data_IF_361956712043
#
_entry.id   IF_361956712043
#
_cell.length_a   1.000
_cell.length_b   1.000
_cell.length_c   1.000
_cell.angle_alpha   90.00
_cell.angle_beta   90.00
_cell.angle_gamma   90.00
#
_symmetry.space_group_name_H-M   'P 1'
#
loop_
_entity.id
_entity.type
_entity.pdbx_description
1 polymer ?
#
# COMPACT_ATOMS: atom_id res chain seq x y z
N UNK A 1 1.00 27.97 -33.51
CA UNK A 1 0.03 28.54 -32.66
C UNK A 1 1.72 28.62 -31.06
N UNK A 2 1.62 29.79 -30.67
CA UNK A 2 2.57 29.86 -29.99
C UNK A 2 1.98 29.80 -28.61
N UNK A 3 2.60 29.37 -27.44
CA UNK A 3 3.00 28.58 -25.86
C UNK A 3 1.60 29.75 -24.92
N UNK A 4 0.86 28.79 -24.56
CA UNK A 4 -0.03 28.97 -23.14
C UNK A 4 1.04 29.39 -22.26
N UNK A 5 1.91 30.72 -22.01
CA UNK A 5 2.65 30.76 -20.87
C UNK A 5 2.22 30.25 -19.58
N UNK A 6 2.28 30.02 -18.75
CA UNK A 6 2.48 29.67 -17.70
C UNK A 6 3.31 30.57 -16.70
N UNK A 7 1.94 31.94 -16.13
CA UNK A 7 1.98 32.85 -15.47
C UNK A 7 2.41 32.73 -14.17
N UNK A 8 2.84 31.18 -13.54
CA UNK A 8 3.49 31.09 -12.25
C UNK A 8 4.82 31.35 -12.52
N UNK A 9 5.67 31.36 -13.17
CA UNK A 9 7.47 31.56 -13.88
C UNK A 9 7.34 32.96 -13.66
N UNK A 10 6.50 33.60 -13.83
CA UNK A 10 6.79 34.97 -13.58
C UNK A 10 6.55 36.08 -11.87
N UNK A 11 6.03 35.18 -11.24
CA UNK A 11 6.02 35.55 -9.60
C UNK A 11 6.66 34.77 -8.98
N UNK A 12 7.55 35.24 -8.42
CA UNK A 12 8.12 35.17 -6.81
C UNK A 12 7.49 34.48 -6.15
N UNK A 13 6.54 34.12 -6.08
CA UNK A 13 5.54 33.63 -5.16
C UNK A 13 4.65 32.56 -5.91
N UNK A 14 4.90 31.41 -4.62
CA UNK A 14 4.32 30.08 -4.59
C UNK A 14 3.30 29.91 -4.27
N UNK A 15 1.91 30.45 -4.59
CA UNK A 15 0.75 30.64 -3.32
C UNK A 15 -0.05 28.87 -3.02
N UNK A 16 0.39 28.28 -2.38
CA UNK A 16 -0.18 26.73 -1.55
C UNK A 16 -1.25 27.10 -0.58
N UNK A 17 -2.30 28.11 -0.57
CA UNK A 17 -3.78 28.32 -0.07
C UNK A 17 -4.49 26.73 -0.12
N UNK A 18 -4.70 26.32 -0.88
CA UNK A 18 -5.58 24.85 -0.70
C UNK A 18 -4.92 24.03 -0.37
N UNK A 19 -3.65 24.06 0.05
CA UNK A 19 -2.83 22.43 1.07
C UNK A 19 -2.97 22.63 2.16
N UNK A 20 -3.02 21.66 2.88
CA UNK A 20 -2.52 21.86 4.57
C UNK A 20 -1.17 22.49 4.97
N UNK A 21 -1.01 23.17 5.71
CA UNK A 21 -0.38 23.92 6.29
C UNK A 21 0.89 23.32 6.89
N UNK A 22 0.69 22.12 7.79
CA UNK A 22 1.18 21.07 8.64
C UNK A 22 2.03 20.14 7.74
N UNK A 23 1.40 19.86 6.18
CA UNK A 23 1.93 19.04 5.13
C UNK A 23 2.67 20.37 4.33
N UNK A 24 2.58 21.18 4.04
CA UNK A 24 3.17 22.30 3.63
C UNK A 24 4.50 22.18 3.96
N UNK A 25 4.35 22.30 5.62
CA UNK A 25 5.73 23.13 6.54
C UNK A 25 7.06 21.84 6.91
N UNK A 26 6.16 20.30 6.61
CA UNK A 26 6.97 19.18 6.66
C UNK A 26 7.48 19.23 5.34
N UNK A 27 7.24 19.80 4.17
CA UNK A 27 7.10 19.29 2.40
C UNK A 27 8.35 20.45 2.31
N UNK A 28 8.51 21.59 2.65
CA UNK A 28 9.62 22.60 2.93
C UNK A 28 10.71 22.26 4.50
N UNK A 29 10.29 21.10 5.20
CA UNK A 29 11.29 21.13 5.87
C UNK A 29 12.59 19.88 5.49
N UNK A 30 11.83 19.10 5.07
CA UNK A 30 11.87 17.89 4.09
C UNK A 30 13.42 18.63 2.87
N UNK A 31 12.98 19.47 2.19
CA UNK A 31 13.76 20.09 0.70
C UNK A 31 14.96 20.67 1.54
N UNK A 32 14.81 20.94 2.71
CA UNK A 32 16.36 21.79 3.37
C UNK A 32 16.88 20.52 4.15
N UNK A 33 16.37 19.95 4.97
CA UNK A 33 16.84 19.20 5.78
C UNK A 33 16.95 17.41 5.62
N UNK A 34 16.26 16.48 4.03
CA UNK A 34 16.21 15.82 4.06
C UNK A 34 15.62 15.08 4.72
N UNK A 35 14.69 15.28 5.79
CA UNK A 35 13.89 15.16 6.87
C UNK A 35 12.46 15.78 7.29
N UNK A 36 11.36 15.66 7.48
CA UNK A 36 10.55 15.76 8.63
C UNK A 36 10.24 15.32 9.49
N UNK A 37 10.75 15.50 10.46
CA UNK A 37 10.85 15.55 11.75
C UNK A 37 9.65 15.75 12.76
N UNK A 38 8.35 14.47 12.79
CA UNK A 38 8.10 13.64 13.51
C UNK A 38 8.38 13.67 14.91
N UNK A 39 7.72 15.10 16.13
CA UNK A 39 7.73 15.24 16.89
C UNK A 39 6.84 13.80 17.16
N UNK A 40 7.72 13.44 18.81
CA UNK A 40 6.57 12.07 19.90
C UNK A 40 5.38 12.11 19.60
N UNK A 41 4.55 13.25 19.00
CA UNK A 41 2.84 13.60 19.43
C UNK A 41 2.63 13.50 17.81
N UNK A 42 3.51 13.39 16.53
CA UNK A 42 2.66 13.25 14.92
C UNK A 42 1.41 12.32 15.12
N UNK A 43 0.60 13.30 14.40
CA UNK A 43 -0.70 11.89 14.46
C UNK A 43 -0.33 11.29 13.01
N UNK A 44 -0.66 10.62 13.03
CA UNK A 44 -0.80 9.31 11.86
C UNK A 44 -1.19 10.24 10.47
N UNK A 45 -2.17 10.89 10.99
CA UNK A 45 -3.07 11.62 9.58
C UNK A 45 -1.76 12.72 8.73
N UNK A 46 -1.07 13.17 9.72
CA UNK A 46 0.33 14.30 8.91
C UNK A 46 1.00 13.31 8.29
N UNK A 47 1.23 11.87 8.53
CA UNK A 47 2.21 11.03 7.40
C UNK A 47 1.04 11.17 5.90
N UNK A 48 -0.39 10.79 6.18
CA UNK A 48 -1.14 10.51 5.06
C UNK A 48 -1.25 12.10 4.41
N UNK A 49 -1.06 13.06 5.04
CA UNK A 49 -1.02 14.25 4.36
C UNK A 49 0.49 14.53 4.06
N UNK A 50 1.13 14.38 4.42
CA UNK A 50 2.68 14.84 3.73
C UNK A 50 2.36 13.72 2.33
N UNK A 51 2.35 12.58 2.97
CA UNK A 51 1.85 12.13 1.79
C UNK A 51 1.25 12.27 0.27
N UNK A 52 0.26 12.89 0.79
CA UNK A 52 -0.07 13.66 -0.59
C UNK A 52 -0.08 14.42 -0.93
N UNK A 53 1.21 15.32 -0.21
CA UNK A 53 1.52 16.48 -0.93
C UNK A 53 2.77 16.04 -1.73
N UNK A 54 3.47 15.45 -1.32
CA UNK A 54 4.49 14.60 -1.78
C UNK A 54 3.95 14.51 -3.29
N UNK A 55 2.82 13.22 -3.49
CA UNK A 55 2.45 12.93 -4.53
C UNK A 55 2.20 13.84 -5.36
N UNK A 56 1.10 14.93 -5.04
CA UNK A 56 1.11 16.19 -5.75
C UNK A 56 1.93 17.12 -6.45
N UNK A 57 2.82 16.94 -5.89
CA UNK A 57 4.09 17.63 -6.07
C UNK A 57 5.44 16.74 -6.55
N UNK A 58 5.40 15.63 -6.72
CA UNK A 58 5.90 14.87 -7.56
C UNK A 58 7.32 14.41 -6.81
N UNK A 59 7.48 14.81 -5.27
CA UNK A 59 8.65 14.67 -4.56
C UNK A 59 8.58 13.01 -4.24
N UNK A 60 9.04 12.02 -5.16
CA UNK A 60 8.94 10.59 -4.57
C UNK A 60 9.81 10.40 -3.39
N UNK A 61 10.73 10.97 -3.35
CA UNK A 61 11.64 10.65 -1.79
C UNK A 61 11.22 10.62 -0.77
N UNK A 62 10.30 11.91 -0.19
CA UNK A 62 9.21 12.27 0.47
C UNK A 62 8.54 11.75 0.63
N UNK A 63 7.24 10.79 -0.17
CA UNK A 63 6.60 9.92 -0.21
C UNK A 63 7.01 8.92 0.25
N UNK A 64 7.90 7.50 -0.60
CA UNK A 64 8.39 7.09 0.46
C UNK A 64 8.79 6.99 1.74
N UNK A 65 9.70 7.92 2.01
CA UNK A 65 10.09 8.19 3.41
C UNK A 65 8.75 8.55 4.56
N UNK A 66 7.71 8.90 3.99
CA UNK A 66 6.22 9.24 4.85
C UNK A 66 5.61 7.82 4.47
N UNK A 67 5.58 7.37 3.76
CA UNK A 67 5.16 5.81 3.75
C UNK A 67 5.80 4.89 4.81
N UNK A 68 6.98 4.97 4.44
CA UNK A 68 7.78 4.10 5.52
C UNK A 68 7.22 4.13 6.95
N UNK A 69 7.51 5.71 7.33
CA UNK A 69 7.23 6.29 8.60
C UNK A 69 5.93 5.74 9.70
N UNK A 70 4.96 6.02 7.94
CA UNK A 70 2.98 5.26 8.50
C UNK A 70 2.88 4.20 8.65
N UNK A 71 3.77 3.03 7.94
CA UNK A 71 3.62 1.89 8.14
C UNK A 71 4.35 1.22 9.53
N UNK A 72 5.69 1.90 9.66
CA UNK A 72 6.22 1.56 11.20
C UNK A 72 4.79 2.15 12.56
N UNK A 73 4.65 3.18 12.36
CA UNK A 73 3.41 3.30 13.43
C UNK A 73 2.49 2.76 13.34
N UNK A 74 1.78 2.38 12.16
CA UNK A 74 0.53 1.18 11.98
C UNK A 74 1.14 -0.16 13.23
N UNK A 75 2.17 -0.23 13.10
CA UNK A 75 2.31 -1.07 13.78
C UNK A 75 2.25 -1.36 15.21
N UNK A 76 2.84 -0.18 15.76
CA UNK A 76 2.14 0.32 17.56
C UNK A 76 0.95 0.68 17.56
N UNK A 77 0.30 1.32 17.09
CA UNK A 77 -0.62 2.47 17.01
C UNK A 77 -2.02 1.90 16.59
N UNK A 78 -2.12 0.45 15.85
CA UNK A 78 -3.38 0.08 14.82
C UNK A 78 -4.97 0.24 15.99
N UNK A 79 -4.66 0.37 17.19
CA UNK A 79 -5.38 0.12 18.18
C UNK A 79 -5.81 1.28 18.60
N UNK A 80 -5.46 2.62 17.96
CA UNK A 80 -5.66 3.98 18.54
C UNK A 80 -6.50 4.70 17.77
N UNK A 81 -7.54 5.54 18.13
CA UNK A 81 -8.55 6.15 17.40
C UNK A 81 -7.73 7.18 16.20
N UNK A 82 -5.98 7.40 16.38
CA UNK A 82 -5.48 7.90 15.12
C UNK A 82 -5.44 7.26 14.52
N UNK A 83 -5.40 6.20 14.40
CA UNK A 83 -5.04 5.13 13.56
C UNK A 83 -6.46 5.06 12.58
N UNK A 84 -7.45 5.45 13.31
CA UNK A 84 -9.31 5.19 12.97
C UNK A 84 -9.16 6.85 12.14
N UNK A 85 -8.61 7.74 12.72
CA UNK A 85 -8.73 8.50 11.93
C UNK A 85 -7.93 9.07 10.49
N UNK A 86 -6.62 8.44 10.12
CA UNK A 86 -5.90 8.58 9.31
C UNK A 86 -5.94 7.55 7.98
N UNK A 87 -7.08 6.39 8.72
CA UNK A 87 -7.18 5.42 7.39
C UNK A 87 -8.49 6.20 7.07
N UNK A 88 -9.80 7.21 7.92
CA UNK A 88 -10.73 7.73 7.20
C UNK A 88 -10.13 8.94 6.37
N UNK A 89 -8.65 9.80 6.60
CA UNK A 89 -8.23 10.41 5.78
C UNK A 89 -7.83 9.58 4.64
N UNK A 90 -7.20 9.21 3.85
CA UNK A 90 -7.14 7.81 3.25
C UNK A 90 -7.77 8.11 2.52
N UNK A 91 -8.98 7.12 2.73
CA UNK A 91 -10.09 6.85 2.21
C UNK A 91 -10.78 8.46 1.15
N UNK A 92 -10.29 9.26 2.08
CA UNK A 92 -11.52 10.86 2.16
C UNK A 92 -10.40 11.43 0.82
N UNK A 93 -9.23 11.56 0.95
CA UNK A 93 -7.85 12.11 -0.13
C UNK A 93 -8.08 11.76 -1.54
N UNK A 94 -8.55 10.56 -1.71
CA UNK A 94 -8.98 10.29 -3.05
C UNK A 94 -7.24 9.64 -3.54
N UNK A 95 -6.56 9.66 -2.58
CA UNK A 95 -5.45 8.55 -2.80
C UNK A 95 -5.57 7.40 -3.51
N UNK A 96 -6.17 7.20 -4.78
CA UNK A 96 -7.07 6.19 -5.18
C UNK A 96 -5.93 5.40 -5.93
N UNK A 97 -4.65 6.16 -6.05
CA UNK A 97 -3.78 5.04 -6.85
C UNK A 97 -2.18 5.03 -6.01
N UNK A 98 -2.77 5.53 -4.88
CA UNK A 98 -1.44 4.75 -3.61
C UNK A 98 -1.90 3.09 -2.97
N UNK A 99 -1.85 2.22 -3.72
CA UNK A 99 -2.49 0.80 -3.97
C UNK A 99 -1.26 0.66 -2.52
N UNK A 100 -0.21 1.10 -2.32
CA UNK A 100 0.93 0.77 -1.16
C UNK A 100 0.06 1.04 0.36
N UNK A 101 -0.33 2.05 0.74
CA UNK A 101 -0.99 2.58 1.50
C UNK A 101 -2.19 1.71 2.00
N UNK A 102 -3.05 1.45 0.73
CA UNK A 102 -4.34 1.03 0.90
C UNK A 102 -4.11 -0.68 1.55
N UNK A 103 -3.10 -1.52 0.66
CA UNK A 103 -2.76 -2.42 1.16
C UNK A 103 -2.18 -2.35 2.59
N UNK A 104 -0.83 -1.39 2.70
CA UNK A 104 -0.61 -1.73 4.74
C UNK A 104 -1.80 -1.16 5.65
N UNK A 105 -2.94 -0.78 5.12
CA UNK A 105 -3.90 -0.70 5.92
C UNK A 105 -4.96 -2.12 6.24
N UNK A 106 -5.44 -2.30 5.26
CA UNK A 106 -5.92 -3.75 4.81
C UNK A 106 -5.32 -4.97 5.42
N UNK A 107 -3.30 -5.07 5.55
CA UNK A 107 -2.91 -6.33 5.87
C UNK A 107 -2.63 -6.00 7.55
N UNK A 108 -2.40 -3.95 7.96
CA UNK A 108 -2.67 -4.13 9.77
C UNK A 108 -3.92 -4.75 10.12
N UNK A 109 -5.04 -4.26 9.98
CA UNK A 109 -6.44 -4.49 9.94
C UNK A 109 -6.43 -6.21 10.50
N UNK A 110 -5.85 -6.86 9.09
CA UNK A 110 -6.13 -8.65 9.22
C UNK A 110 -5.21 -8.84 10.06
N UNK A 111 -4.11 -8.84 10.45
CA UNK A 111 -3.32 -9.15 11.31
C UNK A 111 -3.42 -8.95 12.84
N UNK A 112 -4.49 -8.15 12.59
CA UNK A 112 -5.43 -7.62 14.50
C UNK A 112 -6.49 -8.22 14.32
N UNK A 113 -7.05 -8.52 13.18
CA UNK A 113 -8.59 -9.01 13.03
C UNK A 113 -8.90 -9.83 14.24
N UNK A 114 -8.08 -10.56 14.91
CA UNK A 114 -8.93 -11.49 16.25
C UNK A 114 -9.01 -10.87 17.20
N UNK A 115 -8.18 -10.26 17.56
CA UNK A 115 -8.10 -8.64 18.81
C UNK A 115 -9.32 -7.77 18.64
N UNK A 116 -9.40 -7.35 17.15
CA UNK A 116 -10.72 -6.27 16.90
C UNK A 116 -11.71 -6.96 17.35
N UNK A 117 -12.12 -8.59 16.54
CA UNK A 117 -13.13 -9.25 17.26
C UNK A 117 -13.59 -9.25 18.91
N UNK A 118 -12.79 -9.02 19.82
CA UNK A 118 -12.76 -8.81 21.44
C UNK A 118 -13.67 -7.53 21.03
N UNK A 119 -14.12 -7.70 22.37
CA UNK A 119 -15.16 -5.93 22.39
C UNK A 119 -14.55 -5.31 23.40
N UNK A 120 -13.05 -5.05 23.32
CA UNK A 120 -12.42 -3.79 23.67
C UNK A 120 -13.14 -2.76 23.08
N UNK A 121 -13.13 -1.56 24.18
CA UNK A 121 -13.84 -0.29 23.99
C UNK A 121 -12.58 0.58 22.95
N UNK A 122 -11.62 0.04 23.54
CA UNK A 122 -10.33 1.13 22.42
C UNK A 122 -10.28 1.14 20.78
N UNK A 123 -10.93 -0.24 20.25
CA UNK A 123 -11.16 -0.03 18.30
C UNK A 123 -12.94 0.08 18.46
N UNK A 124 -13.36 0.85 19.19
CA UNK A 124 -15.14 1.50 18.98
C UNK A 124 -14.41 2.22 17.74
N UNK A 125 -13.27 3.45 17.24
CA UNK A 125 -13.08 4.21 16.51
C UNK A 125 -13.22 3.50 14.77
N UNK A 126 -12.44 2.48 15.24
CA UNK A 126 -11.76 1.75 13.92
C UNK A 126 -13.33 0.79 13.76
N UNK A 127 -13.71 0.49 14.32
CA UNK A 127 -15.10 -0.74 14.18
C UNK A 127 -16.10 0.41 13.50
N UNK A 128 -16.46 1.57 13.49
CA UNK A 128 -17.25 2.89 12.97
C UNK A 128 -16.40 3.16 11.97
N UNK A 129 -15.01 3.21 11.55
CA UNK A 129 -14.79 3.45 9.97
C UNK A 129 -14.90 2.27 9.04
N UNK A 130 -14.73 0.96 10.09
CA UNK A 130 -15.15 0.33 8.91
C UNK A 130 -16.49 -0.07 8.41
N UNK A 131 -17.54 0.21 9.32
CA UNK A 131 -19.04 0.53 8.84
C UNK A 131 -19.43 1.57 8.36
N UNK A 132 -18.46 2.61 8.03
CA UNK A 132 -18.43 4.02 7.54
C UNK A 132 -18.12 3.96 6.03
N UNK A 133 -16.72 3.69 6.14
CA UNK A 133 -16.14 3.30 4.59
C UNK A 133 -16.31 2.08 3.95
N UNK A 134 -17.52 2.55 3.24
CA UNK A 134 -17.80 0.82 2.06
C UNK A 134 -16.69 0.22 1.31
N UNK A 135 -15.70 1.04 1.03
CA UNK A 135 -14.76 0.61 0.11
C UNK A 135 -13.83 0.19 0.69
N UNK A 136 -13.16 0.48 1.90
CA UNK A 136 -12.76 -0.10 2.88
C UNK A 136 -13.12 -1.87 3.32
N UNK A 137 -14.30 -1.89 3.60
CA UNK A 137 -14.68 -2.95 3.24
C UNK A 137 -14.86 -3.86 2.52
N UNK A 138 -15.42 -3.78 0.87
CA UNK A 138 -15.14 -4.01 0.32
C UNK A 138 -13.96 -4.50 0.21
N UNK A 139 -12.32 -3.74 -0.24
CA UNK A 139 -11.37 -4.33 0.21
C UNK A 139 -10.80 -5.50 0.75
N UNK A 140 -11.58 -5.02 2.26
CA UNK A 140 -11.10 -6.35 3.25
C UNK A 140 -11.79 -7.38 2.46
N UNK A 141 -13.00 -7.65 2.17
CA UNK A 141 -13.81 -8.70 2.00
C UNK A 141 -13.02 -9.46 0.63
N UNK A 142 -13.13 -8.96 -0.37
CA UNK A 142 -12.28 -9.50 -1.73
C UNK A 142 -11.04 -9.84 -1.33
N UNK A 143 -10.29 -9.39 -0.45
CA UNK A 143 -8.51 -10.02 -0.12
C UNK A 143 -8.65 -10.92 0.73
N UNK A 144 -10.03 -10.84 1.60
CA UNK A 144 -10.66 -12.13 2.62
C UNK A 144 -11.34 -13.48 1.74
N UNK A 145 -11.91 -12.68 0.50
CA UNK A 145 -12.29 -14.12 -0.41
C UNK A 145 -11.27 -14.58 -1.01
N UNK A 146 -9.83 -14.02 -1.45
CA UNK A 146 -9.14 -14.43 -2.45
C UNK A 146 -7.53 -15.21 -1.33
N UNK A 147 -7.99 -14.59 0.01
CA UNK A 147 -7.47 -15.65 0.97
C UNK A 147 -8.21 -16.51 1.23
N UNK A 148 -9.25 -16.85 1.32
CA UNK A 148 -10.07 -18.11 1.72
C UNK A 148 -9.53 -19.20 0.43
N UNK A 149 -9.93 -18.47 -1.03
CA UNK A 149 -9.82 -19.03 -2.34
C UNK A 149 -8.45 -20.12 -2.12
N UNK A 150 -6.94 -18.77 -1.35
CA UNK A 150 -5.67 -19.47 -1.53
C UNK A 150 -5.31 -19.93 -0.12
N UNK A 151 -5.95 -20.26 0.74
CA UNK A 151 -6.24 -20.62 2.15
C UNK A 151 -6.46 -22.33 1.86
N UNK A 152 -7.55 -22.90 1.21
CA UNK A 152 -7.79 -24.21 0.95
C UNK A 152 -6.59 -25.03 0.33
N UNK A 153 -5.37 -24.87 0.96
CA UNK A 153 -4.06 -25.69 0.89
C UNK A 153 -3.12 -26.27 1.68
N UNK A 154 -4.16 -26.08 2.96
CA UNK A 154 -3.33 -26.74 4.02
C UNK A 154 -4.30 -28.08 4.62
N UNK A 155 -4.45 -28.48 3.82
CA UNK A 155 -5.10 -30.03 4.26
C UNK A 155 -4.28 -30.88 3.59
N UNK A 156 -3.26 -31.71 4.39
CA UNK A 156 -2.75 -32.94 3.96
C UNK A 156 -1.77 -32.76 3.15
N UNK A 157 -0.61 -32.21 3.17
CA UNK A 157 0.98 -32.40 2.52
C UNK A 157 0.89 -33.79 2.10
N UNK A 158 0.22 -34.65 1.06
CA UNK A 158 0.87 -35.70 -0.50
C UNK A 158 0.13 -35.36 -1.48
N UNK A 159 1.28 -34.65 -2.46
CA UNK A 159 0.33 -34.58 -3.45
C UNK A 159 -0.20 -33.39 -4.15
N UNK A 160 0.57 -31.94 -4.18
CA UNK A 160 -0.07 -31.23 -4.95
C UNK A 160 1.25 -29.97 -5.08
N UNK A 161 2.22 -29.86 -5.09
CA UNK A 161 3.58 -28.81 -4.94
C UNK A 161 2.93 -28.05 -7.01
N UNK A 162 2.41 -26.77 -6.34
CA UNK A 162 2.49 -25.69 -7.05
C UNK A 162 4.23 -25.48 -7.67
N UNK A 163 4.67 -24.88 -8.92
CA UNK A 163 5.94 -24.34 -9.02
C UNK A 163 6.07 -23.20 -8.96
N UNK A 164 6.82 -22.38 -7.95
CA UNK A 164 7.41 -21.30 -8.03
C UNK A 164 8.13 -20.31 -8.49
N UNK A 165 7.86 -19.07 -8.52
CA UNK A 165 8.56 -18.45 -9.58
C UNK A 165 8.42 -16.95 -8.89
N UNK A 166 9.85 -16.16 -9.77
CA UNK A 166 9.80 -14.82 -9.08
C UNK A 166 9.86 -13.69 -10.04
N UNK A 167 9.50 -12.81 -10.08
CA UNK A 167 9.62 -12.19 -11.78
C UNK A 167 10.99 -10.95 -11.82
N UNK A 168 11.44 -11.19 -12.59
CA UNK A 168 12.63 -10.61 -13.07
C UNK A 168 12.62 -8.65 -12.81
N UNK A 169 11.90 -8.31 -13.06
CA UNK A 169 11.36 -6.72 -13.09
C UNK A 169 11.72 -6.00 -12.26
N UNK A 170 11.98 -4.63 -12.08
CA UNK A 170 12.81 -3.99 -11.28
C UNK A 170 11.45 -3.54 -10.22
N UNK A 171 10.39 -3.37 -10.91
CA UNK A 171 8.90 -3.54 -10.27
C UNK A 171 8.31 -4.27 -9.26
N UNK A 172 8.74 -5.78 -9.44
CA UNK A 172 8.69 -6.68 -8.43
C UNK A 172 9.52 -7.49 -7.82
N UNK A 173 10.74 -6.94 -8.26
CA UNK A 173 12.09 -7.55 -7.38
C UNK A 173 12.32 -7.06 -5.94
N UNK A 174 12.08 -5.49 -5.66
CA UNK A 174 12.24 -4.73 -4.82
C UNK A 174 11.57 -5.02 -3.88
N UNK A 175 10.15 -5.76 -4.18
CA UNK A 175 8.93 -6.29 -2.91
C UNK A 175 8.57 -7.76 -3.12
N UNK A 176 9.63 -8.61 -3.83
CA UNK A 176 9.72 -9.83 -3.14
C UNK A 176 8.48 -10.72 -3.83
N UNK A 177 7.80 -10.31 -4.58
CA UNK A 177 6.65 -11.21 -4.97
C UNK A 177 7.28 -12.05 -5.74
N UNK A 178 6.26 -13.44 -5.13
CA UNK A 178 6.98 -14.70 -5.55
C UNK A 178 5.09 -15.28 -5.49
N UNK A 179 5.11 -16.00 -6.59
CA UNK A 179 3.88 -16.37 -7.06
C UNK A 179 3.80 -17.62 -7.31
N UNK A 180 3.03 -19.08 -7.15
CA UNK A 180 2.74 -20.21 -7.57
C UNK A 180 2.07 -20.91 -8.61
N UNK A 181 2.17 -21.24 -9.56
CA UNK A 181 1.34 -21.62 -10.18
C UNK A 181 1.33 -23.49 -10.61
N UNK A 182 -0.30 -23.69 -10.02
CA UNK A 182 -0.23 -25.08 -9.88
C UNK A 182 -0.10 -25.88 -11.39
N UNK A 183 0.56 -27.30 -11.05
CA UNK A 183 1.16 -27.73 -12.03
C UNK A 183 -0.03 -28.44 -13.28
N UNK A 184 -1.52 -28.23 -12.21
CA UNK A 184 -2.51 -29.15 -13.11
C UNK A 184 -3.37 -27.98 -14.10
N UNK A 185 -2.99 -26.45 -13.92
CA UNK A 185 -3.60 -25.64 -14.29
C UNK A 185 -2.65 -24.82 -15.33
N UNK A 186 -1.53 -24.90 -15.69
CA UNK A 186 -0.45 -25.16 -16.60
C UNK A 186 -1.13 -25.56 -17.84
N UNK A 187 -2.08 -24.71 -18.80
CA UNK A 187 -2.13 -24.94 -20.40
C UNK A 187 -0.25 -25.52 -20.64
N UNK A 188 -0.68 -26.85 -21.52
CA UNK A 188 0.61 -27.09 -22.06
C UNK A 188 1.13 -26.30 -23.03
N UNK A 189 0.52 -25.38 -23.34
CA UNK A 189 0.85 -24.06 -24.61
C UNK A 189 0.64 -22.29 -24.32
N UNK A 190 0.39 -22.02 -23.44
CA UNK A 190 0.10 -20.66 -23.11
C UNK A 190 1.38 -19.94 -21.84
N UNK A 191 1.79 -19.05 -22.31
CA UNK A 191 2.67 -18.02 -21.56
C UNK A 191 1.44 -18.00 -20.17
N UNK A 192 2.08 -17.51 -18.86
CA UNK A 192 1.65 -17.51 -17.89
C UNK A 192 2.28 -15.87 -17.35
N UNK A 193 1.20 -14.76 -16.56
CA UNK A 193 1.96 -13.49 -16.66
C UNK A 193 1.92 -13.29 -14.93
N UNK A 194 3.15 -12.39 -14.83
CA UNK A 194 3.48 -12.14 -13.09
C UNK A 194 2.12 -11.12 -12.62
N UNK A 195 1.74 -11.63 -12.03
CA UNK A 195 0.29 -10.86 -11.07
C UNK A 195 0.36 -9.44 -11.23
N UNK A 196 1.81 -8.72 -11.16
CA UNK A 196 2.09 -7.18 -10.80
C UNK A 196 2.20 -6.92 -12.56
N UNK A 197 1.98 -7.68 -13.66
CA UNK A 197 1.96 -7.33 -14.92
C UNK A 197 3.06 -7.23 -15.34
N UNK A 198 4.46 -7.23 -14.81
CA UNK A 198 5.39 -6.85 -15.34
C UNK A 198 6.29 -7.63 -16.49
N UNK A 199 5.24 -8.84 -16.62
CA UNK A 199 5.84 -9.78 -18.17
C UNK A 199 4.89 -11.01 -18.12
N UNK A 200 4.51 -11.16 -19.39
CA UNK A 200 3.82 -12.25 -20.02
C UNK A 200 4.36 -12.92 -21.28
N UNK A 201 5.86 -13.58 -20.53
CA UNK A 201 6.57 -14.93 -20.87
C UNK A 201 6.39 -16.27 -20.66
N UNK A 202 6.75 -16.64 -22.09
CA UNK A 202 6.51 -18.40 -22.06
C UNK A 202 6.80 -18.81 -21.18
N UNK A 203 6.22 -20.54 -20.47
CA UNK A 203 6.33 -21.27 -19.25
C UNK A 203 8.16 -21.47 -19.41
N UNK A 204 9.11 -21.52 -20.76
CA UNK A 204 10.40 -22.20 -21.08
C UNK A 204 11.05 -20.58 -20.23
N UNK A 205 10.72 -19.44 -20.75
CA UNK A 205 11.45 -18.48 -20.36
C UNK A 205 11.13 -17.98 -18.81
N UNK A 206 9.87 -18.62 -18.13
CA UNK A 206 9.93 -18.72 -16.70
C UNK A 206 10.54 -19.81 -15.93
N UNK A 207 11.01 -20.95 -16.48
CA UNK A 207 11.62 -21.75 -15.65
C UNK A 207 12.70 -20.97 -15.46
N UNK A 208 13.61 -20.37 -15.87
CA UNK A 208 14.91 -20.11 -15.37
C UNK A 208 14.52 -18.91 -14.08
N UNK A 209 13.21 -18.54 -13.56
CA UNK A 209 13.01 -17.83 -12.10
C UNK A 209 12.35 -18.54 -11.36
N UNK A 210 12.67 -20.48 -11.47
CA UNK A 210 11.97 -20.77 -10.45
C UNK A 210 12.21 -20.35 -9.10
N UNK A 211 11.50 -20.78 -8.03
CA UNK A 211 12.42 -20.56 -6.60
C UNK A 211 12.00 -21.74 -5.78
N UNK A 212 12.44 -21.78 -4.57
CA UNK A 212 12.07 -23.25 -3.28
C UNK A 212 10.63 -22.60 -2.96
N UNK A 213 10.15 -23.14 -2.56
CA UNK A 213 8.65 -22.24 -1.73
C UNK A 213 8.92 -21.41 -0.57
N UNK A 214 8.48 -20.28 0.04
CA UNK A 214 8.74 -19.78 0.79
C UNK A 214 8.71 -20.13 2.08
N UNK A 215 9.03 -20.60 3.28
CA UNK A 215 9.01 -21.10 4.37
C UNK A 215 8.24 -20.27 5.16
#
# INVERSE_FOLDING_TARGET
>A
MADSSSMEAQESKLNLVNDDPEAVDAMINYLYHFDYACSITTPLVLHVRVLAIADKYFIERLKKLAADRFTECCKSEWSTAAFAEAVSEIYSTGLVHDLTLRCTVVNTIKENAAELRLANPEHSALKDVLLTTSELGAELFFDGIVGAMTAESKTDASDGYGTWYRCPGDGCSEYGIAFSVQSSHLPDEHAFYCPGGCSDEDKDWWSQYRIDPPV
#
